data_IF_609130316966
#
_entry.id   IF_609130316966
#
_cell.length_a   1.000
_cell.length_b   1.000
_cell.length_c   1.000
_cell.angle_alpha   90.00
_cell.angle_beta   90.00
_cell.angle_gamma   90.00
#
_symmetry.space_group_name_H-M   'P 1'
#
loop_
_entity.id
_entity.type
_entity.pdbx_description
1 polymer ?
#
# COMPACT_ATOMS: atom_id res chain seq x y z
N UNK A 1 26.75 -20.22 -32.20
CA UNK A 1 25.91 -19.31 -31.14
C UNK A 1 24.80 -18.34 -31.15
N UNK A 2 23.97 -19.14 -30.53
CA UNK A 2 22.45 -18.58 -30.08
C UNK A 2 22.60 -17.34 -29.45
N UNK A 3 22.86 -16.20 -29.72
CA UNK A 3 23.03 -15.29 -28.82
C UNK A 3 21.51 -14.77 -28.42
N UNK A 4 20.94 -14.62 -27.08
CA UNK A 4 19.65 -14.54 -26.60
C UNK A 4 19.69 -12.80 -26.59
N UNK A 5 18.77 -12.00 -27.15
CA UNK A 5 18.83 -10.72 -27.19
C UNK A 5 18.48 -10.71 -25.71
N UNK A 6 18.97 -9.49 -24.92
CA UNK A 6 18.92 -8.91 -23.51
C UNK A 6 17.22 -7.81 -23.71
N UNK A 7 16.65 -8.49 -23.40
CA UNK A 7 15.12 -7.15 -23.73
C UNK A 7 15.35 -6.82 -22.07
N UNK A 8 15.44 -5.60 -22.30
CA UNK A 8 15.32 -4.62 -21.06
C UNK A 8 14.04 -4.49 -21.30
N UNK A 9 13.24 -4.83 -20.42
CA UNK A 9 11.86 -4.52 -19.99
C UNK A 9 11.62 -3.49 -18.96
N UNK A 10 10.82 -2.33 -19.66
CA UNK A 10 10.61 -1.35 -19.13
C UNK A 10 9.93 -1.41 -17.20
N UNK A 11 10.73 -1.32 -16.07
CA UNK A 11 10.28 -0.75 -14.54
C UNK A 11 8.95 -0.63 -14.73
N UNK A 12 8.17 -0.69 -13.24
CA UNK A 12 6.87 -0.17 -13.25
C UNK A 12 7.43 1.41 -13.05
N UNK A 13 6.76 2.49 -13.23
CA UNK A 13 6.35 4.03 -12.91
C UNK A 13 5.40 4.07 -11.59
N UNK A 14 5.55 4.53 -10.34
CA UNK A 14 4.86 4.77 -9.04
C UNK A 14 4.74 6.38 -9.56
N UNK A 15 3.86 6.71 -10.06
CA UNK A 15 3.50 8.49 -10.35
C UNK A 15 2.96 9.06 -9.17
N UNK A 16 2.03 8.56 -8.44
CA UNK A 16 1.41 8.64 -7.29
C UNK A 16 1.81 7.93 -6.17
N UNK A 17 2.11 8.42 -5.20
CA UNK A 17 2.65 7.59 -4.18
C UNK A 17 1.31 7.92 -2.97
N UNK A 18 1.23 7.00 -1.29
CA UNK A 18 0.15 6.87 -0.90
C UNK A 18 0.90 8.03 0.20
N UNK A 19 -0.28 8.53 0.62
CA UNK A 19 -0.21 10.01 1.57
C UNK A 19 0.68 9.77 2.60
N UNK A 20 1.82 10.07 3.56
CA UNK A 20 2.60 9.45 3.99
C UNK A 20 2.30 9.54 5.70
N UNK A 21 1.75 10.38 5.81
CA UNK A 21 0.89 10.24 7.77
C UNK A 21 -0.42 10.62 7.31
N UNK A 22 -1.39 9.66 8.24
CA UNK A 22 -2.94 9.52 7.86
C UNK A 22 -2.89 9.61 9.46
N UNK A 23 -3.61 10.32 9.46
CA UNK A 23 -4.37 10.51 11.20
C UNK A 23 -5.97 10.20 11.34
N UNK A 24 -6.33 9.00 11.76
CA UNK A 24 -7.41 8.37 11.96
C UNK A 24 -8.14 8.11 13.54
N UNK A 25 -9.30 8.97 13.27
CA UNK A 25 -9.93 8.47 14.70
C UNK A 25 -10.92 7.09 14.53
N UNK A 26 -10.99 6.23 15.99
CA UNK A 26 -11.15 5.54 16.06
C UNK A 26 -12.84 5.28 15.53
N UNK A 27 -13.71 6.46 15.46
CA UNK A 27 -14.75 6.82 15.18
C UNK A 27 -14.77 6.81 13.30
N UNK A 28 -13.93 7.09 12.75
CA UNK A 28 -13.41 6.95 11.40
C UNK A 28 -13.45 5.84 10.91
N UNK A 29 -14.27 4.96 10.70
CA UNK A 29 -14.29 3.55 10.54
C UNK A 29 -13.21 3.52 9.62
N UNK A 30 -12.74 3.62 8.68
CA UNK A 30 -12.52 3.59 7.13
C UNK A 30 -11.68 4.18 6.78
N UNK A 31 -10.52 3.92 6.23
CA UNK A 31 -8.91 4.67 5.24
C UNK A 31 -8.98 3.83 4.48
N UNK A 32 -8.25 5.12 3.28
CA UNK A 32 -8.06 4.54 2.28
C UNK A 32 -6.92 4.69 1.78
N UNK A 33 -5.73 4.53 1.16
CA UNK A 33 -4.82 4.43 -0.13
C UNK A 33 -4.15 4.25 -1.26
N UNK A 34 -3.84 4.83 -1.88
CA UNK A 34 -4.34 5.38 -3.18
C UNK A 34 -2.59 5.20 -3.79
N UNK A 35 -2.09 4.59 -4.72
CA UNK A 35 -1.12 4.86 -5.50
C UNK A 35 -1.26 4.24 -6.95
N UNK A 36 -0.70 5.02 -7.69
CA UNK A 36 -0.74 5.11 -9.33
C UNK A 36 0.79 4.77 -9.84
N UNK A 37 0.51 3.59 -10.75
CA UNK A 37 1.57 3.11 -11.37
C UNK A 37 1.31 3.06 -13.47
N UNK A 38 2.28 3.38 -13.37
CA UNK A 38 2.46 3.06 -15.09
C UNK A 38 2.87 1.93 -15.52
N UNK A 39 2.44 1.21 -16.44
CA UNK A 39 3.36 -0.19 -17.11
C UNK A 39 2.51 -1.02 -17.49
N UNK A 40 2.46 -1.80 -18.25
CA UNK A 40 1.75 -2.91 -18.51
C UNK A 40 1.57 -3.98 -17.40
N UNK A 41 0.93 -4.52 -17.44
CA UNK A 41 -0.04 -6.15 -16.29
C UNK A 41 0.97 -5.73 -14.96
N UNK A 42 0.53 -4.57 -14.49
CA UNK A 42 0.82 -4.11 -13.24
C UNK A 42 -0.17 -4.96 -12.49
N UNK A 43 0.83 -5.73 -11.40
CA UNK A 43 0.39 -6.66 -10.03
C UNK A 43 0.81 -5.88 -8.98
N UNK A 44 -0.15 -5.50 -8.11
CA UNK A 44 -0.11 -4.67 -6.78
C UNK A 44 -0.27 -5.56 -5.76
N UNK A 45 0.71 -5.36 -4.58
CA UNK A 45 0.82 -6.37 -3.47
C UNK A 45 0.72 -4.97 -2.40
N UNK A 46 -0.55 -4.82 -1.67
CA UNK A 46 0.03 -4.20 -0.13
C UNK A 46 0.70 -4.80 1.25
N UNK A 47 1.29 -4.55 1.50
CA UNK A 47 2.37 -4.86 2.95
C UNK A 47 1.95 -3.61 3.89
N UNK A 48 1.82 -4.32 5.38
CA UNK A 48 1.36 -3.69 6.74
C UNK A 48 3.31 -4.31 7.21
N UNK A 49 3.12 -3.03 8.05
CA UNK A 49 3.99 -2.99 9.31
C UNK A 49 3.49 -2.38 10.32
N UNK A 50 3.46 -3.83 11.58
CA UNK A 50 2.99 -3.58 12.98
C UNK A 50 4.22 -3.42 13.78
N UNK A 51 5.48 -3.04 13.88
CA UNK A 51 6.15 -3.17 14.00
C UNK A 51 6.92 -4.66 14.05
N UNK A 52 8.40 -4.70 13.90
CA UNK A 52 9.13 -5.74 13.03
C UNK A 52 9.21 -5.55 11.45
N UNK A 53 8.89 -6.41 11.23
CA UNK A 53 9.15 -6.96 9.54
C UNK A 53 7.88 -6.54 8.69
N UNK A 54 7.76 -6.07 7.62
CA UNK A 54 6.78 -6.04 6.59
C UNK A 54 6.34 -7.15 6.15
N UNK A 55 5.00 -7.23 6.39
CA UNK A 55 3.71 -8.46 5.91
C UNK A 55 2.93 -8.60 5.05
N UNK A 56 2.66 -9.20 3.84
CA UNK A 56 1.50 -8.83 2.73
C UNK A 56 0.13 -9.04 3.88
N UNK A 57 -0.59 -7.87 3.10
CA UNK A 57 -1.91 -8.22 3.59
C UNK A 57 -2.46 -8.85 2.84
N UNK A 58 -2.99 -9.86 3.53
CA UNK A 58 -3.85 -10.95 2.94
C UNK A 58 -5.49 -10.16 2.57
N UNK A 59 -5.95 -10.80 1.47
CA UNK A 59 -7.45 -10.72 1.40
C UNK A 59 -8.41 -11.00 2.95
N UNK A 60 -9.31 -10.01 3.07
CA UNK A 60 -10.35 -10.04 4.49
C UNK A 60 -11.36 -9.60 4.47
N UNK A 61 -12.41 -9.69 5.20
CA UNK A 61 -13.57 -8.85 5.36
C UNK A 61 -13.31 -7.39 5.22
N UNK A 62 -12.33 -7.06 6.18
CA UNK A 62 -11.63 -5.97 6.55
C UNK A 62 -11.07 -4.95 5.69
N UNK A 63 -10.30 -5.95 4.70
CA UNK A 63 -8.93 -5.34 3.88
C UNK A 63 -9.43 -5.45 2.10
N UNK A 64 -10.08 -4.62 1.66
CA UNK A 64 -10.20 -4.25 0.52
C UNK A 64 -9.07 -3.56 -0.11
N UNK A 65 -9.02 -4.47 -2.18
CA UNK A 65 -8.13 -4.31 -2.90
C UNK A 65 -6.72 -4.23 -2.91
N UNK A 66 -6.26 -5.47 -1.42
CA UNK A 66 -5.16 -5.89 -1.51
C UNK A 66 -4.26 -5.97 -2.64
N UNK A 67 -4.39 -6.17 -3.99
CA UNK A 67 -3.77 -6.29 -5.16
C UNK A 67 -4.43 -5.22 -6.23
N UNK A 68 -5.06 -4.18 -6.15
CA UNK A 68 -5.42 -2.77 -6.61
C UNK A 68 -4.16 -1.69 -6.20
N UNK A 69 -4.55 -0.88 -7.16
CA UNK A 69 -4.27 0.72 -6.66
C UNK A 69 -4.60 0.81 -5.98
N UNK A 70 -5.72 0.85 -5.25
CA UNK A 70 -6.45 1.33 -3.90
C UNK A 70 -6.38 0.72 -2.87
N UNK A 71 -6.40 0.30 -1.66
CA UNK A 71 -6.29 -0.11 -0.58
C UNK A 71 -7.17 0.41 0.24
N UNK A 72 -8.18 -0.43 1.12
CA UNK A 72 -8.95 0.10 2.32
C UNK A 72 -9.14 -0.73 3.27
N UNK A 73 -9.13 -0.03 4.41
CA UNK A 73 -8.83 -0.74 6.07
C UNK A 73 -10.66 -0.42 5.86
N UNK A 74 -11.67 -1.34 5.97
CA UNK A 74 -12.91 -1.50 5.95
C UNK A 74 -13.69 -0.77 7.85
N UNK A 75 -13.08 -1.24 8.87
CA UNK A 75 -12.67 -0.88 10.02
C UNK A 75 -11.65 -1.10 10.66
N UNK A 76 -11.06 0.04 11.14
CA UNK A 76 -9.92 0.99 12.25
C UNK A 76 -10.17 0.65 13.74
N UNK A 77 -11.62 0.25 13.87
CA UNK A 77 -11.26 0.78 15.43
C UNK A 77 -10.83 -0.40 16.33
N UNK A 78 -10.43 -1.33 15.97
CA UNK A 78 -9.46 -2.33 17.07
C UNK A 78 -8.03 -2.05 16.55
N UNK A 79 -7.68 -1.42 15.56
CA UNK A 79 -6.11 -1.23 15.52
C UNK A 79 -5.86 -0.54 16.61
N UNK A 80 -4.54 -1.23 16.86
CA UNK A 80 -3.49 -0.25 17.73
C UNK A 80 -2.40 -0.05 17.53
N UNK A 81 -2.16 1.09 17.54
CA UNK A 81 -0.73 2.19 17.19
C UNK A 81 -0.53 2.83 16.10
N UNK A 82 0.41 2.69 15.46
CA UNK A 82 0.84 3.72 13.90
C UNK A 82 0.73 1.97 13.61
N UNK A 83 0.68 2.20 12.29
CA UNK A 83 0.70 0.92 11.13
C UNK A 83 1.19 1.64 9.81
N UNK A 84 2.62 1.10 9.46
CA UNK A 84 3.57 0.94 8.62
C UNK A 84 2.34 0.58 7.21
N UNK A 85 2.55 1.39 6.33
CA UNK A 85 2.21 0.59 4.79
C UNK A 85 2.70 0.80 3.74
N UNK A 86 2.92 0.15 2.51
CA UNK A 86 3.03 0.26 1.18
C UNK A 86 2.61 -0.94 0.24
N UNK A 87 2.63 -0.06 -0.68
CA UNK A 87 2.91 -1.17 -1.90
C UNK A 87 3.69 -1.74 -2.63
N UNK A 88 3.98 -3.09 -3.38
CA UNK A 88 4.65 -3.55 -4.39
C UNK A 88 4.20 -3.50 -5.03
N UNK A 89 4.65 -2.68 -6.21
CA UNK A 89 4.12 -2.67 -7.37
C UNK A 89 5.47 -3.41 -8.50
N UNK A 90 4.92 -4.55 -9.43
CA UNK A 90 5.52 -5.20 -10.34
C UNK A 90 4.41 -5.11 -11.58
N UNK A 91 5.24 -5.42 -12.68
CA UNK A 91 4.91 -6.05 -13.83
C UNK A 91 5.02 -8.08 -14.05
N UNK A 92 4.12 -8.35 -14.32
CA UNK A 92 3.97 -9.74 -14.70
C UNK A 92 4.33 -10.11 -15.53
N UNK A 93 5.64 -11.32 -15.26
CA UNK A 93 6.57 -12.14 -16.01
C UNK A 93 7.48 -11.20 -16.76
N UNK A 94 8.30 -9.81 -15.93
CA UNK A 94 9.08 -8.89 -16.44
C UNK A 94 10.63 -9.18 -15.76
N UNK A 95 10.51 -10.13 -14.55
CA UNK A 95 11.63 -10.44 -14.32
C UNK A 95 12.38 -9.25 -13.32
N UNK A 96 11.73 -8.14 -13.36
CA UNK A 96 12.46 -7.01 -12.89
C UNK A 96 11.82 -7.37 -11.25
N UNK A 97 12.79 -7.08 -10.62
CA UNK A 97 11.94 -7.21 -8.51
C UNK A 97 10.64 -6.09 -8.43
N UNK A 98 9.74 -6.36 -7.81
CA UNK A 98 8.84 -5.64 -7.25
C UNK A 98 9.06 -4.10 -6.68
N UNK A 99 8.88 -2.69 -7.15
CA UNK A 99 9.22 -1.51 -6.93
C UNK A 99 8.12 -1.35 -5.75
N UNK A 100 8.74 -0.78 -4.31
CA UNK A 100 7.88 -0.53 -3.46
C UNK A 100 7.99 0.98 -3.39
N UNK A 101 6.50 1.23 -2.90
CA UNK A 101 5.88 2.95 -3.17
C UNK A 101 6.91 3.22 -2.09
N UNK A 102 6.46 4.61 -1.37
CA UNK A 102 6.71 5.33 -0.12
C UNK A 102 5.69 4.66 0.59
N UNK A 103 6.21 4.85 1.87
CA UNK A 103 5.94 4.73 3.31
C UNK A 103 4.94 5.21 3.99
N UNK A 104 3.64 4.87 4.13
CA UNK A 104 2.33 5.49 4.81
C UNK A 104 2.45 5.35 6.01
N UNK A 105 2.35 5.86 7.02
CA UNK A 105 2.14 5.79 8.83
C UNK A 105 1.13 6.45 8.89
N UNK A 106 -0.37 5.07 9.23
CA UNK A 106 -2.01 5.27 9.74
C UNK A 106 -1.65 5.57 11.19
N UNK A 107 -1.89 6.67 12.17
CA UNK A 107 -2.17 6.51 13.27
C UNK A 107 -3.07 6.53 14.08
N UNK A 108 -3.67 6.01 14.45
CA UNK A 108 -5.18 5.43 15.33
C UNK A 108 -4.88 6.57 16.59
N UNK A 109 -6.04 7.56 16.23
CA UNK A 109 -6.13 8.26 17.71
C UNK A 109 -7.41 8.27 18.57
N UNK A 110 -7.14 8.27 20.09
CA UNK A 110 -8.39 8.24 20.61
C UNK A 110 -7.77 8.74 22.17
N UNK A 111 -8.08 9.91 22.79
CA UNK A 111 -9.49 10.68 21.99
C UNK A 111 -9.00 10.98 21.00
N UNK A 112 -9.89 11.74 20.01
CA UNK A 112 -10.18 12.54 18.97
C UNK A 112 -10.21 13.95 18.92
N UNK A 113 -9.09 14.50 18.48
CA UNK A 113 -9.24 15.78 18.58
C UNK A 113 -10.64 16.24 18.62
N UNK A 114 -11.13 17.03 19.62
CA UNK A 114 -11.62 17.74 19.39
C UNK A 114 -12.17 18.87 18.68
N UNK A 115 -13.39 19.26 17.08
CA UNK A 115 -13.05 19.86 16.77
C UNK A 115 -13.46 21.19 17.54
N UNK A 116 -12.74 22.00 17.91
CA UNK A 116 -12.80 22.90 18.76
C UNK A 116 -13.43 24.14 17.54
N UNK A 117 -14.78 24.88 17.55
CA UNK A 117 -15.45 25.27 17.33
C UNK A 117 -14.73 26.83 17.03
#
# INVERSE_FOLDING_TARGET
>A
SDTIPLIVRPSPLIAVQPAADVRKCKSEKNVSFNVTAQGNNLIYQWQEKIGGNWQNIEPSDNNEGVAASVFTYKDISSMTGPVHLRCMVSIANDGCPPLPSGESTLSIMDPCPSLNE
#
